data_IF_338400363544
#
_entry.id   IF_338400363544
#
_cell.length_a   1.000
_cell.length_b   1.000
_cell.length_c   1.000
_cell.angle_alpha   90.00
_cell.angle_beta   90.00
_cell.angle_gamma   90.00
#
_symmetry.space_group_name_H-M   'P 1'
#
loop_
_entity.id
_entity.type
_entity.pdbx_description
1 polymer ?
#
# COMPACT_ATOMS: atom_id res chain seq x y z
N UNK A 1 66.96 -27.99 5.62
CA UNK A 1 65.96 -28.04 4.22
C UNK A 1 65.85 -26.43 3.53
N UNK A 2 66.22 -26.38 2.04
CA UNK A 2 66.08 -25.36 1.75
C UNK A 2 65.36 -25.17 1.12
N UNK A 3 65.48 -23.18 0.65
CA UNK A 3 63.65 -22.49 -0.01
C UNK A 3 63.90 -23.55 -1.16
N UNK A 4 62.89 -23.63 -2.16
CA UNK A 4 63.15 -23.56 -3.72
C UNK A 4 62.84 -22.24 -5.13
N UNK A 5 63.78 -22.13 -5.88
CA UNK A 5 63.93 -20.48 -6.36
C UNK A 5 62.90 -20.79 -7.77
N UNK A 6 63.28 -19.21 -8.36
CA UNK A 6 62.55 -19.46 -9.74
C UNK A 6 63.87 -19.64 -10.68
N UNK A 7 63.20 -19.92 -11.86
CA UNK A 7 63.73 -19.54 -13.35
C UNK A 7 63.45 -19.81 -14.03
N UNK A 8 62.82 -18.76 -15.47
CA UNK A 8 62.29 -18.52 -16.58
C UNK A 8 63.25 -19.78 -17.34
N UNK A 9 62.54 -19.75 -19.03
CA UNK A 9 63.10 -18.68 -20.37
C UNK A 9 62.78 -20.01 -21.54
N UNK A 10 62.28 -19.48 -22.49
CA UNK A 10 62.44 -19.96 -23.96
C UNK A 10 61.26 -20.01 -24.73
N UNK A 11 61.01 -20.09 -25.88
CA UNK A 11 61.24 -19.27 -26.84
C UNK A 11 60.06 -19.50 -28.36
N UNK A 12 60.28 -18.45 -29.06
CA UNK A 12 59.13 -18.17 -30.07
C UNK A 12 60.35 -19.65 -31.55
N UNK A 13 59.32 -20.07 -32.49
CA UNK A 13 58.64 -19.08 -33.35
C UNK A 13 58.11 -20.11 -34.58
N UNK A 14 56.89 -20.13 -35.08
CA UNK A 14 56.41 -19.90 -36.66
C UNK A 14 55.27 -19.46 -36.91
N UNK A 15 55.59 -18.70 -37.93
CA UNK A 15 54.79 -17.26 -38.73
C UNK A 15 53.72 -17.94 -39.08
N UNK A 16 52.30 -17.41 -39.64
CA UNK A 16 52.43 -16.34 -41.07
C UNK A 16 50.79 -15.17 -40.50
N UNK A 17 51.42 -13.88 -41.01
CA UNK A 17 50.27 -12.53 -41.13
C UNK A 17 48.63 -12.65 -41.82
N UNK A 18 47.90 -11.91 -42.26
CA UNK A 18 48.24 -10.26 -41.76
C UNK A 18 46.78 -9.20 -41.24
N UNK A 19 47.17 -8.04 -41.77
CA UNK A 19 46.70 -7.49 -40.12
C UNK A 19 45.29 -6.42 -40.83
N UNK A 20 44.64 -6.12 -39.76
CA UNK A 20 44.30 -4.79 -39.57
C UNK A 20 42.53 -4.80 -40.08
N UNK A 21 41.76 -3.65 -38.97
CA UNK A 21 40.64 -2.61 -39.29
C UNK A 21 39.32 -3.19 -39.40
N UNK A 22 38.94 -2.50 -37.96
CA UNK A 22 37.28 -2.76 -38.29
C UNK A 22 36.44 -3.35 -36.91
N UNK A 23 36.40 -2.06 -36.07
CA UNK A 23 35.13 -2.15 -34.51
C UNK A 23 34.13 -3.17 -34.60
N UNK A 24 33.93 -4.11 -33.80
CA UNK A 24 32.96 -4.15 -32.95
C UNK A 24 33.08 -5.14 -32.16
N UNK A 25 32.74 -5.04 -30.09
CA UNK A 25 32.57 -6.30 -29.92
C UNK A 25 31.21 -6.81 -29.41
N UNK A 26 30.68 -8.31 -29.63
CA UNK A 26 29.72 -8.65 -29.80
C UNK A 26 29.35 -8.35 -28.34
N UNK A 27 28.17 -8.33 -27.94
CA UNK A 27 27.34 -8.80 -27.15
C UNK A 27 26.77 -9.59 -26.54
N UNK A 28 27.11 -10.14 -24.98
CA UNK A 28 26.94 -11.57 -24.38
C UNK A 28 25.12 -11.34 -24.22
N UNK A 29 24.15 -12.13 -25.14
CA UNK A 29 23.34 -12.61 -25.02
C UNK A 29 23.02 -12.90 -23.56
N UNK A 30 22.34 -12.47 -22.78
CA UNK A 30 21.91 -13.40 -21.20
C UNK A 30 20.45 -13.86 -21.80
N UNK A 31 20.55 -15.00 -22.21
CA UNK A 31 19.23 -15.81 -22.15
C UNK A 31 19.12 -16.51 -20.57
N UNK A 32 17.86 -15.40 -20.05
CA UNK A 32 17.36 -16.04 -18.82
C UNK A 32 16.58 -17.41 -19.13
N UNK A 33 17.59 -18.29 -18.79
CA UNK A 33 16.88 -19.72 -18.55
C UNK A 33 15.72 -19.84 -17.67
N UNK A 34 14.35 -19.95 -18.11
CA UNK A 34 13.36 -20.68 -17.28
C UNK A 34 13.39 -21.96 -16.88
N UNK A 35 13.65 -21.93 -15.38
CA UNK A 35 13.39 -22.78 -14.42
C UNK A 35 11.86 -23.01 -14.25
N UNK A 36 11.44 -24.29 -15.27
CA UNK A 36 10.05 -24.72 -14.71
C UNK A 36 9.77 -25.01 -13.70
N UNK A 37 9.50 -24.66 -12.15
CA UNK A 37 9.21 -24.94 -11.05
C UNK A 37 7.87 -25.71 -11.31
N UNK A 38 7.91 -26.91 -10.44
CA UNK A 38 6.80 -27.97 -10.42
C UNK A 38 5.49 -27.07 -9.70
N UNK A 39 4.60 -27.44 -10.01
CA UNK A 39 3.62 -26.53 -9.30
C UNK A 39 2.78 -27.23 -8.26
N UNK A 40 3.54 -28.47 -7.81
CA UNK A 40 2.80 -29.78 -6.79
C UNK A 40 2.83 -29.50 -5.43
N UNK A 41 3.27 -28.40 -5.11
CA UNK A 41 3.26 -27.94 -4.06
C UNK A 41 2.28 -26.44 -3.14
N UNK A 42 1.94 -25.61 -4.14
CA UNK A 42 1.20 -24.47 -3.93
C UNK A 42 -0.48 -25.08 -3.01
N UNK A 43 -0.58 -24.34 -2.25
CA UNK A 43 -1.91 -24.62 -1.16
C UNK A 43 -2.94 -24.09 -1.93
N UNK A 44 -2.66 -23.56 -3.04
CA UNK A 44 -3.95 -23.04 -4.11
C UNK A 44 -3.67 -23.48 -5.18
N UNK A 45 -4.22 -24.83 -5.42
CA UNK A 45 -4.10 -25.35 -7.28
C UNK A 45 -4.70 -25.00 -8.42
N UNK A 46 -5.78 -24.20 -7.69
CA UNK A 46 -6.69 -23.77 -9.07
C UNK A 46 -6.92 -22.20 -9.66
N UNK A 47 -6.84 -22.04 -10.92
CA UNK A 47 -6.48 -21.07 -11.86
C UNK A 47 -7.69 -19.69 -11.84
N UNK A 48 -8.55 -20.68 -10.56
CA UNK A 48 -10.10 -19.84 -10.23
C UNK A 48 -9.49 -19.14 -9.38
N UNK A 49 -8.76 -19.02 -8.39
CA UNK A 49 -8.66 -17.84 -7.25
C UNK A 49 -7.79 -17.33 -7.38
N UNK A 50 -6.78 -16.91 -9.03
CA UNK A 50 -5.71 -15.70 -9.20
C UNK A 50 -6.61 -14.92 -9.92
N UNK A 51 -8.02 -14.14 -9.34
CA UNK A 51 -8.74 -13.45 -10.22
C UNK A 51 -7.58 -12.31 -10.39
N UNK A 52 -6.65 -11.61 -9.92
CA UNK A 52 -6.55 -10.37 -10.01
C UNK A 52 -4.65 -9.99 -11.19
N UNK A 53 -5.71 -9.51 -12.09
CA UNK A 53 -4.40 -9.11 -13.10
C UNK A 53 -3.37 -7.95 -12.93
N UNK A 54 -2.32 -8.27 -13.45
CA UNK A 54 -1.35 -6.94 -13.30
C UNK A 54 -2.03 -5.51 -12.99
N UNK A 55 -2.99 -4.74 -13.93
CA UNK A 55 -3.73 -3.13 -13.95
C UNK A 55 -4.49 -3.62 -12.58
N UNK A 56 -5.21 -4.69 -12.28
CA UNK A 56 -6.06 -4.28 -10.88
C UNK A 56 -5.11 -4.46 -9.48
N UNK A 57 -3.86 -5.84 -9.66
CA UNK A 57 -3.37 -5.24 -8.51
C UNK A 57 -2.26 -4.02 -8.17
N UNK A 58 -2.25 -3.05 -9.11
CA UNK A 58 -1.36 -1.70 -9.43
C UNK A 58 -2.87 -0.77 -8.89
N UNK A 59 -3.73 -1.28 -9.04
CA UNK A 59 -4.83 0.05 -8.12
C UNK A 59 -5.01 -0.37 -6.77
N UNK A 60 -5.13 -1.83 -6.38
CA UNK A 60 -5.25 -2.51 -5.02
C UNK A 60 -3.61 -2.03 -4.35
N UNK A 61 -2.89 -1.66 -5.48
CA UNK A 61 -1.61 -1.34 -4.93
C UNK A 61 -1.67 0.43 -4.38
N UNK A 62 -2.03 0.83 -5.86
CA UNK A 62 -2.22 2.32 -5.61
C UNK A 62 -3.28 2.99 -4.21
N UNK A 63 -4.09 1.92 -3.88
CA UNK A 63 -5.04 2.11 -2.65
C UNK A 63 -4.29 2.05 -1.56
N UNK A 64 -3.89 0.79 -1.28
CA UNK A 64 -2.85 0.40 -0.12
C UNK A 64 -1.53 1.11 -0.18
N UNK A 65 -1.08 1.51 -1.00
CA UNK A 65 0.61 2.05 -0.75
C UNK A 65 1.04 3.41 -1.52
N UNK A 66 1.45 3.96 -0.24
CA UNK A 66 2.81 5.15 -0.47
C UNK A 66 3.71 4.53 0.21
N UNK A 67 5.07 4.42 -0.94
CA UNK A 67 6.05 4.52 -0.03
C UNK A 67 7.42 3.90 -1.24
N UNK A 68 8.61 4.94 -0.98
CA UNK A 68 10.01 4.55 -1.15
C UNK A 68 11.12 3.35 -0.86
N UNK A 69 10.40 2.63 0.32
CA UNK A 69 11.02 1.52 0.48
C UNK A 69 10.77 -0.08 0.01
N UNK A 70 10.10 0.37 -1.07
CA UNK A 70 10.06 -0.72 -2.74
C UNK A 70 11.43 -0.95 -2.74
N UNK A 71 12.19 0.18 -2.67
CA UNK A 71 13.63 -0.57 -2.95
C UNK A 71 14.15 -1.70 -2.59
N UNK A 72 14.67 -1.95 -1.13
CA UNK A 72 14.46 -3.12 -1.14
C UNK A 72 13.68 -4.41 -0.65
N UNK A 73 12.59 -4.23 -1.45
CA UNK A 73 11.56 -5.11 -1.52
C UNK A 73 11.78 -6.37 -2.26
N UNK A 74 11.67 -5.88 -3.58
CA UNK A 74 12.61 -6.98 -4.74
C UNK A 74 13.56 -7.89 -4.51
N UNK A 75 15.15 -6.85 -3.95
CA UNK A 75 15.97 -7.73 -3.00
C UNK A 75 15.23 -8.73 -1.82
N UNK A 76 14.83 -8.32 -0.92
CA UNK A 76 14.38 -9.70 -0.16
C UNK A 76 12.83 -10.61 -0.58
N UNK A 77 12.73 -10.14 -1.53
CA UNK A 77 11.49 -11.38 -2.37
C UNK A 77 12.42 -12.38 -2.83
N UNK A 78 13.22 -11.27 -3.68
CA UNK A 78 14.28 -12.59 -4.83
C UNK A 78 14.86 -13.14 -3.80
N UNK A 79 15.50 -12.89 -2.79
CA UNK A 79 16.08 -13.54 -1.42
C UNK A 79 14.89 -14.71 -0.44
N UNK A 80 13.62 -14.32 -0.35
CA UNK A 80 12.96 -15.18 0.27
C UNK A 80 11.88 -15.81 -0.43
N UNK A 81 11.31 -14.84 -0.97
CA UNK A 81 9.47 -15.11 -2.22
C UNK A 81 10.23 -15.89 -3.28
N UNK A 82 11.19 -15.99 -4.01
CA UNK A 82 11.68 -17.36 -5.22
C UNK A 82 12.05 -18.18 -4.83
N UNK A 83 12.42 -18.65 -3.34
CA UNK A 83 13.29 -20.07 -3.00
C UNK A 83 12.35 -20.42 -1.98
N UNK A 84 11.51 -20.06 -1.77
CA UNK A 84 10.45 -21.08 -0.50
C UNK A 84 9.11 -21.02 -0.66
N UNK A 85 8.49 -21.72 -1.57
CA UNK A 85 6.91 -21.83 -1.85
C UNK A 85 6.16 -22.01 -0.18
N UNK A 86 6.67 -21.93 0.60
CA UNK A 86 5.96 -21.96 1.50
C UNK A 86 5.58 -20.83 2.07
N UNK A 87 5.95 -19.74 1.72
CA UNK A 87 5.86 -18.31 2.73
C UNK A 87 4.61 -17.87 2.21
N UNK A 88 3.72 -17.69 2.07
CA UNK A 88 2.38 -17.01 1.95
C UNK A 88 1.65 -15.85 3.00
N UNK A 89 1.92 -16.00 3.93
CA UNK A 89 2.14 -14.59 5.07
C UNK A 89 3.60 -13.90 5.37
N UNK A 90 3.11 -12.66 5.96
CA UNK A 90 4.76 -12.13 6.47
C UNK A 90 5.09 -12.86 8.01
N UNK A 91 3.72 -13.36 8.66
CA UNK A 91 4.41 -14.20 9.74
C UNK A 91 5.38 -15.68 9.46
N UNK A 92 4.97 -15.82 8.49
CA UNK A 92 5.84 -16.92 7.90
C UNK A 92 6.98 -16.52 7.51
N UNK A 93 7.36 -15.35 6.82
CA UNK A 93 8.40 -14.90 6.38
C UNK A 93 9.46 -14.70 8.10
N UNK A 94 8.60 -14.05 8.95
CA UNK A 94 9.14 -13.63 9.50
C UNK A 94 9.56 -15.34 10.55
N UNK A 95 9.03 -16.25 10.79
CA UNK A 95 8.95 -17.31 11.17
C UNK A 95 10.38 -18.05 10.76
N UNK A 96 10.94 -17.69 9.46
CA UNK A 96 12.25 -18.20 8.33
C UNK A 96 13.33 -17.50 9.39
N UNK A 97 12.97 -16.32 9.84
CA UNK A 97 14.08 -14.99 10.04
C UNK A 97 14.15 -15.60 11.63
N UNK A 98 13.03 -15.41 12.32
CA UNK A 98 13.79 -15.23 13.85
C UNK A 98 13.05 -16.63 14.97
N UNK A 99 12.32 -17.78 14.26
CA UNK A 99 11.92 -18.48 15.07
C UNK A 99 9.71 -18.53 15.11
N UNK A 100 9.48 -19.16 16.16
CA UNK A 100 8.07 -18.95 16.29
C UNK A 100 7.85 -18.09 17.03
N UNK A 101 8.52 -17.44 17.79
CA UNK A 101 8.27 -15.53 18.38
C UNK A 101 8.31 -14.72 17.82
N UNK A 102 8.83 -14.65 16.30
CA UNK A 102 9.15 -13.89 15.28
C UNK A 102 7.46 -13.94 14.57
N UNK A 103 7.29 -15.14 14.33
CA UNK A 103 5.79 -15.47 13.92
C UNK A 103 4.74 -14.36 14.41
N UNK A 104 4.88 -14.79 16.16
CA UNK A 104 3.72 -14.36 16.43
C UNK A 104 3.73 -12.64 16.57
N UNK A 105 4.92 -12.33 17.21
CA UNK A 105 4.87 -11.01 16.99
C UNK A 105 4.75 -10.14 15.65
N UNK A 106 5.32 -10.68 14.68
CA UNK A 106 5.10 -10.51 13.08
C UNK A 106 3.65 -10.00 12.93
N UNK A 107 2.72 -11.20 13.15
CA UNK A 107 1.29 -11.14 12.72
C UNK A 107 0.26 -10.56 13.80
N UNK A 108 0.82 -10.79 15.30
CA UNK A 108 0.13 -9.39 15.82
C UNK A 108 0.32 -7.91 15.75
N UNK A 109 1.59 -7.52 15.32
CA UNK A 109 2.02 -6.58 14.62
C UNK A 109 1.33 -6.12 13.39
N UNK A 110 1.16 -7.32 12.69
CA UNK A 110 0.48 -7.07 11.37
C UNK A 110 -0.88 -6.61 11.49
N UNK A 111 -1.72 -7.25 12.58
CA UNK A 111 -3.29 -7.13 12.84
C UNK A 111 -3.33 -5.94 13.43
N UNK A 112 -2.32 -5.39 14.34
CA UNK A 112 -2.59 -4.11 15.05
C UNK A 112 -2.52 -3.05 14.08
N UNK A 113 -1.81 -2.93 13.10
CA UNK A 113 -1.15 -2.11 12.42
C UNK A 113 -2.82 -1.89 11.25
N UNK A 114 -3.53 -3.21 10.74
CA UNK A 114 -4.35 -2.86 10.09
C UNK A 114 -5.90 -2.38 11.09
N UNK A 115 -5.50 -2.95 12.25
CA UNK A 115 -6.79 -2.00 13.00
C UNK A 115 -6.56 -0.64 13.26
N UNK A 116 -5.82 -0.69 13.56
CA UNK A 116 -5.33 1.00 13.90
C UNK A 116 -5.49 1.95 12.54
N UNK A 117 -5.42 1.17 11.50
CA UNK A 117 -5.41 1.93 10.11
C UNK A 117 -7.07 1.95 9.70
N UNK A 118 -7.70 0.67 9.79
CA UNK A 118 -8.90 0.82 9.31
C UNK A 118 -9.58 2.08 10.99
N UNK A 119 -9.27 2.11 11.61
CA UNK A 119 -9.96 2.83 12.85
C UNK A 119 -9.55 4.46 12.26
N UNK A 120 -8.32 4.74 11.67
CA UNK A 120 -8.41 5.91 11.03
C UNK A 120 -9.17 6.55 9.80
N UNK A 121 -9.38 5.31 8.95
CA UNK A 121 -10.44 5.67 8.07
C UNK A 121 -11.80 5.84 8.48
N UNK A 122 -12.10 5.44 9.56
CA UNK A 122 -13.69 5.23 10.19
C UNK A 122 -13.61 6.69 10.69
N UNK A 123 -12.37 7.38 10.99
CA UNK A 123 -12.48 8.19 11.75
C UNK A 123 -12.87 9.89 10.36
N UNK A 124 -12.23 9.19 9.15
CA UNK A 124 -12.38 10.13 8.15
C UNK A 124 -13.56 10.14 7.70
N UNK A 125 -14.34 8.89 7.74
CA UNK A 125 -15.56 8.77 6.70
C UNK A 125 -16.63 9.55 7.68
N UNK A 126 -16.21 9.43 9.60
CA UNK A 126 -17.47 10.09 9.71
C UNK A 126 -17.29 11.68 10.01
N UNK A 127 -16.36 11.95 9.88
CA UNK A 127 -16.00 13.36 9.09
C UNK A 127 -16.66 13.66 8.23
N UNK A 128 -17.14 12.85 6.99
CA UNK A 128 -17.47 13.02 5.90
C UNK A 128 -19.23 13.16 6.17
N UNK A 129 -19.73 12.22 7.12
CA UNK A 129 -21.00 12.16 7.90
C UNK A 129 -21.79 13.32 8.34
N UNK A 130 -20.57 13.77 8.95
CA UNK A 130 -20.43 15.23 10.00
C UNK A 130 -20.87 15.77 9.57
N UNK A 131 -20.06 16.47 8.41
CA UNK A 131 -20.07 17.92 7.97
C UNK A 131 -21.44 17.52 6.58
N UNK A 132 -21.77 16.87 6.25
CA UNK A 132 -22.98 16.48 5.76
C UNK A 132 -24.43 16.68 6.22
N UNK A 133 -24.20 16.61 7.78
CA UNK A 133 -25.26 16.23 8.68
C UNK A 133 -25.39 18.02 8.98
N UNK A 134 -26.82 18.25 8.86
CA UNK A 134 -27.10 19.71 9.75
C UNK A 134 -27.29 19.19 11.50
N UNK A 135 -27.32 17.87 11.98
CA UNK A 135 -27.43 17.81 12.90
C UNK A 135 -26.42 17.65 14.06
N UNK A 136 -26.33 17.89 14.87
CA UNK A 136 -25.29 18.28 16.27
C UNK A 136 -25.75 16.31 16.64
N UNK A 137 -25.00 15.96 16.36
CA UNK A 137 -24.53 14.49 16.92
C UNK A 137 -23.15 14.04 17.01
N UNK A 138 -22.95 13.50 18.42
CA UNK A 138 -21.27 13.16 18.76
C UNK A 138 -20.54 12.19 17.82
N UNK A 139 -19.54 12.47 17.54
CA UNK A 139 -18.52 12.08 16.61
C UNK A 139 -18.07 10.74 16.47
N UNK A 140 -18.57 10.09 17.73
CA UNK A 140 -18.78 8.26 17.88
C UNK A 140 -19.73 7.97 17.36
N UNK A 141 -21.15 7.89 17.75
CA UNK A 141 -22.22 7.89 16.94
C UNK A 141 -21.69 7.88 14.82
N UNK A 142 -20.98 8.48 14.62
CA UNK A 142 -20.89 9.07 13.21
C UNK A 142 -19.59 7.71 12.79
N UNK A 143 -19.07 7.79 13.64
CA UNK A 143 -18.12 6.56 13.61
C UNK A 143 -18.53 4.67 13.51
N UNK A 144 -19.71 4.86 14.31
CA UNK A 144 -20.12 3.48 14.42
C UNK A 144 -21.20 3.24 13.45
N UNK A 145 -21.91 4.34 12.73
CA UNK A 145 -22.20 4.33 11.36
C UNK A 145 -21.35 3.98 10.23
N UNK A 146 -20.16 4.91 10.09
CA UNK A 146 -18.90 4.42 9.34
C UNK A 146 -18.70 2.89 9.11
N UNK A 147 -18.13 2.40 10.53
CA UNK A 147 -18.09 1.29 10.64
C UNK A 147 -19.14 -0.10 10.22
N UNK A 148 -20.03 0.33 10.34
CA UNK A 148 -21.40 -0.53 10.04
C UNK A 148 -21.37 -0.37 8.61
N UNK A 149 -21.27 1.08 8.15
CA UNK A 149 -21.13 0.48 6.52
C UNK A 149 -20.15 -0.26 5.70
N UNK A 150 -19.06 -0.20 6.29
CA UNK A 150 -17.92 -0.66 5.88
C UNK A 150 -17.87 -2.09 6.54
N UNK A 151 -18.38 -2.70 7.32
CA UNK A 151 -18.77 -4.00 7.66
C UNK A 151 -19.62 -4.55 6.73
N UNK A 152 -20.57 -4.37 6.70
CA UNK A 152 -21.42 -4.40 5.07
C UNK A 152 -21.00 -4.63 3.91
N UNK A 153 -19.82 -3.93 3.70
CA UNK A 153 -19.44 -4.09 1.96
C UNK A 153 -18.24 -4.73 2.21
N UNK A 154 -17.40 -5.00 3.49
CA UNK A 154 -16.71 -5.79 3.86
C UNK A 154 -16.87 -7.37 3.35
N UNK A 155 -18.56 -7.63 3.66
CA UNK A 155 -18.76 -9.12 3.78
C UNK A 155 -18.23 -10.01 2.68
N UNK A 156 -18.25 -9.00 1.43
CA UNK A 156 -17.65 -10.03 0.30
C UNK A 156 -16.28 -10.91 0.73
N UNK A 157 -16.26 -11.60 0.70
CA UNK A 157 -15.05 -12.31 0.41
C UNK A 157 -14.20 -12.96 -0.65
N UNK A 158 -14.67 -12.17 -1.61
CA UNK A 158 -13.33 -12.18 -2.99
C UNK A 158 -13.01 -10.80 -3.19
N UNK A 159 -11.62 -11.02 -3.35
CA UNK A 159 -10.73 -10.14 -4.15
C UNK A 159 -10.82 -9.25 -5.28
N UNK A 160 -11.27 -10.25 -6.37
CA UNK A 160 -12.04 -9.79 -7.50
C UNK A 160 -13.02 -9.34 -8.01
N UNK A 161 -13.69 -9.34 -6.70
CA UNK A 161 -15.08 -8.40 -7.05
C UNK A 161 -14.85 -6.74 -6.81
N UNK A 162 -13.84 -6.77 -5.44
CA UNK A 162 -14.16 -5.57 -4.51
C UNK A 162 -12.54 -4.65 -5.36
N UNK A 163 -12.45 -5.62 -6.45
CA UNK A 163 -11.21 -4.54 -7.64
C UNK A 163 -12.03 -3.88 -8.07
N UNK A 164 -13.38 -3.91 -8.63
CA UNK A 164 -14.32 -3.11 -9.25
C UNK A 164 -14.48 -1.93 -8.08
N UNK A 165 -14.99 -1.77 -7.13
CA UNK A 165 -15.05 -1.18 -6.07
C UNK A 165 -14.30 -0.65 -5.80
N UNK A 166 -12.73 -0.79 -5.89
CA UNK A 166 -11.61 -0.18 -5.52
C UNK A 166 -11.35 0.46 -6.92
N UNK A 167 -11.84 0.50 -7.81
CA UNK A 167 -11.47 1.84 -9.12
C UNK A 167 -12.51 2.24 -8.83
N UNK A 168 -13.77 2.49 -8.56
CA UNK A 168 -14.81 3.66 -8.00
C UNK A 168 -14.84 4.06 -7.25
N UNK A 169 -13.62 3.85 -5.65
CA UNK A 169 -13.18 4.55 -4.84
C UNK A 169 -12.21 5.55 -4.79
N UNK A 170 -11.21 4.72 -5.77
CA UNK A 170 -9.97 5.40 -6.16
C UNK A 170 -10.43 6.82 -7.21
N UNK A 171 -11.64 6.43 -8.04
CA UNK A 171 -12.14 7.85 -9.00
C UNK A 171 -12.69 8.70 -8.13
N UNK A 172 -13.55 8.30 -6.62
CA UNK A 172 -14.09 9.29 -5.83
C UNK A 172 -13.01 9.96 -4.84
N UNK A 173 -12.09 9.17 -4.65
CA UNK A 173 -11.46 9.78 -3.41
C UNK A 173 -10.07 11.12 -4.68
N UNK A 174 -9.76 10.69 -5.57
CA UNK A 174 -8.92 11.26 -6.21
C UNK A 174 -9.74 12.26 -6.88
N UNK A 175 -11.12 12.40 -7.31
CA UNK A 175 -11.91 13.31 -7.90
C UNK A 175 -12.48 14.29 -6.58
N UNK A 176 -12.63 13.77 -5.48
CA UNK A 176 -12.59 14.72 -4.31
C UNK A 176 -11.65 15.52 -4.03
N UNK A 177 -10.31 14.98 -3.85
CA UNK A 177 -9.00 15.71 -3.52
C UNK A 177 -8.72 17.12 -4.53
N UNK A 178 -9.08 16.32 -6.23
CA UNK A 178 -8.93 17.28 -6.89
C UNK A 178 -9.72 18.60 -6.72
N UNK A 179 -11.14 18.59 -6.30
CA UNK A 179 -12.44 19.27 -6.02
C UNK A 179 -11.28 19.99 -5.02
N UNK A 180 -11.17 20.21 -3.54
CA UNK A 180 -10.50 20.66 -2.75
C UNK A 180 -9.44 21.34 -3.33
N UNK A 181 -8.29 20.87 -4.10
CA UNK A 181 -7.16 21.39 -4.83
C UNK A 181 -7.24 22.59 -5.29
N UNK A 182 -8.77 22.44 -6.67
CA UNK A 182 -8.97 23.56 -6.82
C UNK A 182 -9.77 24.73 -6.60
N UNK A 183 -10.59 24.11 -5.51
CA UNK A 183 -11.11 25.02 -4.71
C UNK A 183 -10.45 26.02 -3.50
N UNK A 184 -9.41 25.71 -3.37
CA UNK A 184 -8.27 25.70 -2.39
C UNK A 184 -7.70 27.18 -3.22
N UNK A 185 -7.27 27.50 -4.23
CA UNK A 185 -7.04 28.05 -5.38
C UNK A 185 -8.27 29.59 -5.53
N UNK A 186 -9.26 29.41 -5.06
CA UNK A 186 -10.57 30.30 -5.62
C UNK A 186 -11.14 30.67 -4.34
N UNK A 187 -10.41 30.69 -3.09
CA UNK A 187 -11.03 30.74 -1.85
C UNK A 187 -9.74 31.95 -1.23
N UNK A 188 -10.33 32.92 -1.27
CA UNK A 188 -9.67 35.04 -1.09
C UNK A 188 -8.96 34.07 0.82
N UNK A 189 -9.35 33.44 1.61
CA UNK A 189 -9.20 33.11 3.19
C UNK A 189 -9.06 31.70 3.00
N UNK A 190 -8.41 30.83 3.97
CA UNK A 190 -8.21 29.57 4.31
C UNK A 190 -9.46 29.22 5.47
N UNK A 191 -10.58 28.32 5.48
CA UNK A 191 -11.39 28.35 6.18
C UNK A 191 -10.73 28.29 7.66
N UNK A 192 -9.68 27.60 8.19
CA UNK A 192 -8.99 27.83 9.67
C UNK A 192 -8.65 29.33 9.77
N UNK A 193 -8.58 29.95 8.69
CA UNK A 193 -7.55 31.82 9.33
C UNK A 193 -8.95 32.06 9.90
N UNK A 194 -8.40 33.35 11.03
CA UNK A 194 -9.34 34.13 11.41
C UNK A 194 -10.07 34.82 10.17
N UNK A 195 -11.73 34.75 10.27
CA UNK A 195 -12.64 35.31 9.03
C UNK A 195 -12.22 36.91 9.25
N UNK A 196 -11.96 37.80 10.14
CA UNK A 196 -11.50 38.72 10.11
C UNK A 196 -10.34 39.13 10.64
N UNK A 197 -9.59 40.71 10.02
CA UNK A 197 -8.40 41.06 10.40
C UNK A 197 -7.31 40.56 9.49
N UNK A 198 -6.19 40.85 9.36
CA UNK A 198 -5.07 40.63 9.08
C UNK A 198 -4.30 39.31 9.41
N UNK A 199 -3.86 38.23 8.09
CA UNK A 199 -3.82 37.08 8.84
C UNK A 199 -2.37 36.86 7.52
N UNK A 200 -1.76 35.93 7.74
CA UNK A 200 -0.34 35.99 7.25
C UNK A 200 -0.11 34.56 7.42
N UNK A 201 0.01 34.14 5.56
CA UNK A 201 0.18 32.44 5.20
C UNK A 201 1.20 32.37 5.16
N UNK A 202 2.04 32.37 6.54
CA UNK A 202 3.23 31.63 6.71
C UNK A 202 3.54 30.22 6.01
N UNK A 203 4.51 30.90 4.69
CA UNK A 203 4.55 29.57 3.70
C UNK A 203 6.15 29.61 4.03
N UNK A 204 6.71 28.42 4.39
CA UNK A 204 8.50 28.55 4.50
C UNK A 204 8.52 27.24 3.65
N UNK A 205 9.54 27.49 2.89
CA UNK A 205 9.97 25.99 1.96
C UNK A 205 10.98 25.28 2.88
N UNK A 206 11.64 25.75 3.85
CA UNK A 206 12.06 25.12 4.99
C UNK A 206 12.20 25.70 6.26
N UNK A 207 11.48 25.06 6.79
CA UNK A 207 10.59 25.36 8.38
C UNK A 207 11.38 24.94 9.20
N UNK A 208 11.88 25.22 10.10
CA UNK A 208 12.18 24.32 11.86
C UNK A 208 11.22 24.89 12.33
N UNK A 209 10.37 23.35 12.40
CA UNK A 209 9.10 23.35 13.52
C UNK A 209 10.14 22.90 14.71
N UNK A 210 9.41 22.81 16.04
CA UNK A 210 9.76 22.83 16.79
C UNK A 210 9.40 20.79 17.42
N UNK A 211 9.91 20.47 18.24
CA UNK A 211 10.41 18.78 18.09
C UNK A 211 8.73 18.22 17.90
N UNK A 212 7.85 18.42 18.54
CA UNK A 212 6.39 18.32 18.71
C UNK A 212 6.20 17.95 17.28
N UNK A 213 6.02 19.18 16.54
CA UNK A 213 5.42 19.35 15.00
C UNK A 213 6.08 18.47 14.22
N UNK A 214 7.30 18.39 14.61
CA UNK A 214 8.40 17.84 13.62
C UNK A 214 8.34 16.40 13.54
N UNK A 215 8.21 15.68 14.80
CA UNK A 215 7.79 14.27 15.13
C UNK A 215 6.27 13.75 14.44
N UNK A 216 5.52 15.00 14.66
CA UNK A 216 4.25 14.58 14.18
C UNK A 216 4.22 14.31 12.66
N UNK A 217 4.87 15.53 11.65
CA UNK A 217 5.00 15.72 10.87
C UNK A 217 5.59 14.25 10.24
N UNK A 218 6.82 13.77 10.69
CA UNK A 218 7.62 12.66 10.61
C UNK A 218 6.26 11.11 10.69
N UNK A 219 6.09 10.99 11.41
CA UNK A 219 5.20 10.19 12.02
C UNK A 219 4.01 9.88 11.14
N UNK A 220 3.29 11.17 10.30
CA UNK A 220 2.25 11.37 9.48
C UNK A 220 2.46 10.64 8.05
N UNK A 221 3.84 11.21 7.35
CA UNK A 221 4.92 10.68 6.47
C UNK A 221 5.30 9.40 6.34
N UNK A 222 5.35 8.89 7.51
CA UNK A 222 5.65 7.23 8.13
C UNK A 222 4.72 6.71 7.73
N UNK A 223 3.78 6.59 8.09
CA UNK A 223 2.36 5.74 8.80
C UNK A 223 1.60 6.02 7.36
N UNK A 224 1.38 7.09 6.34
CA UNK A 224 1.13 7.55 5.35
C UNK A 224 1.63 6.43 3.98
N UNK A 225 3.27 6.57 4.57
CA UNK A 225 4.26 5.07 3.91
C UNK A 225 4.36 4.01 3.97
N UNK A 226 3.31 3.16 4.98
CA UNK A 226 3.68 2.04 6.48
C UNK A 226 3.12 1.01 5.43
N UNK A 227 2.77 0.97 4.08
CA UNK A 227 1.85 -0.52 3.70
C UNK A 227 3.13 -1.66 3.17
N UNK A 228 3.80 -1.87 3.09
CA UNK A 228 4.80 -2.77 3.29
C UNK A 228 4.19 -4.36 4.00
N UNK A 229 3.45 -4.63 4.91
CA UNK A 229 3.07 -5.38 4.83
C UNK A 229 1.54 -6.10 3.88
N UNK A 230 1.04 -5.09 3.20
CA UNK A 230 0.19 -5.94 2.09
C UNK A 230 0.86 -6.56 1.25
N UNK A 231 1.81 -6.41 0.86
CA UNK A 231 2.41 -7.18 -0.47
C UNK A 231 2.29 -8.28 -0.58
N UNK A 232 2.49 -8.97 0.62
CA UNK A 232 2.26 -10.33 0.61
C UNK A 232 1.23 -10.90 0.36
N UNK A 233 0.05 -10.68 0.91
CA UNK A 233 -1.34 -11.30 0.38
C UNK A 233 -1.60 -10.60 -1.13
N UNK A 234 -1.22 -9.50 -1.21
CA UNK A 234 -1.71 -9.32 -2.76
C UNK A 234 -0.89 -9.67 -3.41
N UNK A 235 0.49 -10.14 -3.34
CA UNK A 235 1.01 -11.40 -4.44
C UNK A 235 0.51 -12.34 -4.20
N UNK A 236 0.00 -13.00 -3.53
CA UNK A 236 -1.13 -14.35 -3.77
C UNK A 236 -1.95 -14.55 -4.57
N UNK A 237 -2.86 -13.26 -4.60
CA UNK A 237 -3.68 -12.57 -5.23
C UNK A 237 -3.56 -12.91 -6.54
N UNK A 238 -2.40 -12.57 -7.15
CA UNK A 238 -2.13 -12.28 -8.44
C UNK A 238 -1.74 -13.42 -9.32
N UNK A 239 -2.58 -13.60 -10.89
CA UNK A 239 -2.18 -14.19 -11.73
C UNK A 239 -1.01 -14.21 -12.14
N UNK A 240 0.24 -13.58 -12.07
CA UNK A 240 1.35 -13.89 -12.74
C UNK A 240 2.28 -12.75 -11.00
N UNK A 241 2.69 -13.29 -10.03
CA UNK A 241 3.41 -12.69 -9.31
C UNK A 241 4.64 -12.01 -9.84
N UNK A 242 5.57 -12.79 -11.23
CA UNK A 242 6.85 -11.78 -11.52
C UNK A 242 5.85 -10.43 -12.09
N UNK A 243 5.24 -10.26 -12.39
CA UNK A 243 4.46 -8.64 -12.63
C UNK A 243 3.77 -8.55 -11.43
N UNK A 244 4.81 -8.55 -10.34
CA UNK A 244 4.24 -7.49 -8.90
C UNK A 244 5.01 -5.88 -8.77
N UNK A 245 6.46 -6.11 -9.44
CA UNK A 245 7.31 -5.41 -9.21
C UNK A 245 6.69 -3.94 -9.81
N UNK A 246 6.72 -4.10 -11.52
CA UNK A 246 6.21 -2.76 -12.17
C UNK A 246 4.71 -1.98 -11.91
N UNK A 247 3.75 -3.06 -11.01
CA UNK A 247 2.77 -2.37 -10.94
C UNK A 247 3.04 -1.66 -9.62
N UNK A 248 3.72 -2.28 -8.62
CA UNK A 248 4.02 -1.32 -7.67
C UNK A 248 4.77 -0.41 -8.18
N UNK A 249 6.09 -0.19 -9.12
CA UNK A 249 6.23 0.65 -9.28
C UNK A 249 5.65 2.16 -10.10
N UNK A 250 4.56 1.24 -10.96
CA UNK A 250 3.73 2.50 -11.49
C UNK A 250 3.04 2.98 -10.25
N UNK A 251 2.51 2.61 -9.49
CA UNK A 251 1.45 2.98 -8.56
C UNK A 251 2.69 4.03 -7.99
N UNK A 252 3.60 3.86 -7.43
CA UNK A 252 4.08 4.46 -6.53
C UNK A 252 4.83 6.06 -7.04
N UNK A 253 5.12 6.21 -8.60
CA UNK A 253 5.49 7.08 -9.11
C UNK A 253 4.07 8.30 -9.55
N UNK A 254 2.85 7.77 -9.68
CA UNK A 254 1.78 8.38 -9.84
C UNK A 254 1.53 9.07 -8.85
N UNK A 255 1.91 8.00 -7.32
CA UNK A 255 1.30 8.69 -5.91
C UNK A 255 2.09 9.48 -5.27
N UNK A 256 3.35 9.36 -5.84
CA UNK A 256 4.57 10.43 -5.49
C UNK A 256 4.14 11.84 -5.90
N UNK A 257 4.10 12.09 -6.95
CA UNK A 257 3.67 12.82 -8.17
C UNK A 257 2.36 13.50 -7.26
N UNK A 258 1.03 12.52 -7.70
CA UNK A 258 0.06 13.57 -7.14
C UNK A 258 0.16 14.03 -5.32
N UNK A 259 0.98 13.61 -4.33
CA UNK A 259 1.13 14.06 -3.20
C UNK A 259 2.01 15.53 -3.20
N UNK A 260 3.13 14.99 -3.99
CA UNK A 260 3.74 16.35 -4.11
C UNK A 260 2.87 17.79 -5.01
N UNK A 261 2.15 17.23 -5.82
CA UNK A 261 1.56 18.04 -6.41
C UNK A 261 0.65 19.06 -5.97
N UNK A 262 -0.57 18.17 -5.18
CA UNK A 262 -1.64 18.50 -4.72
C UNK A 262 -1.20 19.14 -2.98
N UNK A 263 -0.27 18.63 -2.31
CA UNK A 263 0.79 19.15 -1.36
C UNK A 263 1.05 20.27 -1.02
N UNK A 264 1.77 20.63 -2.22
CA UNK A 264 2.37 21.94 -2.61
C UNK A 264 1.28 22.91 -2.94
N UNK A 265 0.31 22.68 -3.67
CA UNK A 265 -1.01 23.60 -4.01
C UNK A 265 -1.17 24.01 -2.75
N UNK A 266 -1.76 23.16 -1.98
CA UNK A 266 -2.30 23.07 -0.55
C UNK A 266 -2.00 23.94 0.56
N UNK A 267 -0.52 23.72 0.44
CA UNK A 267 0.27 24.70 1.24
C UNK A 267 0.74 25.98 0.98
N UNK A 268 0.56 26.07 -0.25
CA UNK A 268 0.78 27.17 -0.51
C UNK A 268 -0.01 28.59 -0.66
N UNK A 269 -1.50 27.88 -0.78
CA UNK A 269 -2.87 28.72 -0.44
C UNK A 269 -3.63 28.91 0.79
N UNK A 270 -3.29 27.85 1.61
CA UNK A 270 -3.37 27.48 3.36
C UNK A 270 -2.70 27.87 3.78
N UNK A 271 -1.23 27.66 4.11
CA UNK A 271 0.12 28.18 4.31
C UNK A 271 0.13 27.39 5.59
N UNK A 272 -0.17 27.72 7.05
CA UNK A 272 -0.06 27.16 8.19
C UNK A 272 -1.75 26.60 8.89
N UNK A 273 -2.32 27.53 7.93
CA UNK A 273 -3.99 26.91 8.11
C UNK A 273 -4.69 25.95 7.35
N UNK A 274 -3.83 24.60 6.76
CA UNK A 274 -4.27 23.41 6.38
C UNK A 274 -5.26 23.20 7.89
N UNK A 275 -6.02 22.30 7.30
CA UNK A 275 -7.00 21.59 8.08
C UNK A 275 -6.65 20.27 8.31
N UNK A 276 -7.09 19.90 8.99
CA UNK A 276 -6.67 17.99 9.46
C UNK A 276 -8.09 17.38 9.71
N UNK A 277 -8.54 16.57 8.64
CA UNK A 277 -8.34 16.49 7.21
C UNK A 277 -8.44 17.22 6.53
N UNK A 278 -7.18 17.05 5.90
CA UNK A 278 -6.86 18.77 4.64
C UNK A 278 -8.41 18.96 4.02
N UNK A 279 -9.49 17.91 3.57
CA UNK A 279 -10.34 18.41 2.68
C UNK A 279 -11.28 19.50 3.50
N UNK A 280 -11.07 19.67 4.77
CA UNK A 280 -11.42 20.44 5.42
C UNK A 280 -11.21 22.17 5.22
N UNK A 281 -10.28 22.07 4.08
CA UNK A 281 -9.39 23.57 4.11
C UNK A 281 -10.20 24.41 3.30
N UNK A 282 -11.33 23.81 2.00
CA UNK A 282 -11.64 24.38 1.17
C UNK A 282 -13.09 25.34 2.21
N UNK A 283 -13.35 24.81 2.98
CA UNK A 283 -14.03 25.41 3.77
C UNK A 283 -15.89 25.45 3.22
N UNK A 284 -16.98 25.34 3.54
CA UNK A 284 -18.57 25.98 3.13
C UNK A 284 -18.80 25.02 2.43
N UNK A 285 -19.32 25.43 0.72
CA UNK A 285 -20.21 24.33 0.25
C UNK A 285 -19.05 23.78 -0.19
N UNK A 286 -18.22 24.16 -0.92
CA UNK A 286 -17.32 23.04 -1.23
C UNK A 286 -16.38 21.99 -0.41
N UNK A 287 -16.32 21.95 0.62
CA UNK A 287 -15.88 20.82 1.68
C UNK A 287 -16.72 20.58 1.76
N UNK A 288 -18.19 20.58 1.80
CA UNK A 288 -19.67 19.28 1.55
C UNK A 288 -19.37 18.92 0.60
N UNK A 289 -19.18 19.50 -0.66
CA UNK A 289 -19.00 18.33 -1.63
C UNK A 289 -17.70 17.57 -1.91
N UNK A 290 -17.03 18.22 -1.31
CA UNK A 290 -15.37 17.19 -1.47
C UNK A 290 -15.78 15.98 -0.52
N UNK A 291 -16.36 15.81 0.72
CA UNK A 291 -16.49 15.31 1.40
C UNK A 291 -17.58 14.08 0.83
N UNK A 292 -18.93 14.54 0.12
CA UNK A 292 -19.88 13.82 -0.25
C UNK A 292 -19.22 12.79 -1.46
N UNK A 293 -18.61 13.62 -2.06
CA UNK A 293 -17.70 12.55 -3.19
C UNK A 293 -16.58 11.50 -2.46
N UNK A 294 -16.36 11.95 -1.57
CA UNK A 294 -14.79 11.23 -0.92
C UNK A 294 -15.45 9.75 -0.12
N UNK A 295 -17.12 9.98 0.21
CA UNK A 295 -17.59 8.79 0.60
C UNK A 295 -17.02 7.22 0.28
N UNK A 296 -17.97 7.31 -0.94
CA UNK A 296 -17.10 5.74 -1.08
C UNK A 296 -15.64 5.78 -1.56
N UNK A 297 -15.11 6.14 -1.83
CA UNK A 297 -13.64 6.49 -1.62
C UNK A 297 -13.11 5.40 -0.19
N UNK A 298 -13.22 6.41 0.69
CA UNK A 298 -13.08 6.06 2.30
C UNK A 298 -13.67 4.76 2.72
N UNK A 299 -14.92 4.17 2.31
CA UNK A 299 -15.83 3.11 2.50
C UNK A 299 -14.80 2.01 2.11
N UNK A 300 -14.13 2.08 0.96
CA UNK A 300 -13.36 1.34 -0.01
C UNK A 300 -12.29 1.16 0.44
N UNK A 301 -12.29 2.30 0.60
CA UNK A 301 -9.79 2.33 1.65
C UNK A 301 -9.88 1.45 2.98
N UNK A 302 -11.28 1.82 3.95
CA UNK A 302 -11.37 0.48 5.18
C UNK A 302 -12.05 -0.23 4.67
N UNK A 303 -12.36 -0.73 3.62
CA UNK A 303 -12.67 -2.01 3.39
C UNK A 303 -11.85 -2.95 3.44
N UNK A 304 -10.84 -2.45 2.48
CA UNK A 304 -9.27 -2.98 1.70
C UNK A 304 -8.80 -3.39 2.94
N UNK A 305 -8.88 -2.52 4.03
CA UNK A 305 -8.07 -2.80 5.01
C UNK A 305 -8.47 -3.53 5.88
N UNK A 306 -9.92 -3.64 6.34
CA UNK A 306 -10.54 -4.89 7.02
C UNK A 306 -10.36 -5.82 6.83
N UNK A 307 -10.39 -6.11 4.93
CA UNK A 307 -10.60 -7.16 4.74
C UNK A 307 -9.00 -7.82 4.14
N UNK A 308 -8.18 -7.30 4.40
CA UNK A 308 -6.55 -7.94 4.10
C UNK A 308 -6.06 -8.26 5.37
N UNK A 309 -7.10 -7.35 6.51
CA UNK A 309 -6.78 -8.08 8.21
C UNK A 309 -7.61 -9.33 8.43
N UNK A 310 -9.32 -9.26 7.88
CA UNK A 310 -9.61 -10.50 8.36
C UNK A 310 -9.37 -11.90 7.68
N UNK A 311 -8.64 -11.61 6.00
CA UNK A 311 -8.51 -12.84 5.88
C UNK A 311 -7.08 -13.16 6.01
N UNK A 312 -5.94 -12.29 6.90
CA UNK A 312 -4.86 -12.76 7.55
C UNK A 312 -5.22 -13.79 9.15
N UNK A 313 -6.19 -13.20 9.48
CA UNK A 313 -7.00 -14.19 10.57
C UNK A 313 -7.63 -15.71 10.48
N UNK A 314 -8.04 -15.80 9.48
CA UNK A 314 -8.86 -16.22 8.57
C UNK A 314 -7.83 -17.93 8.10
N UNK A 315 -6.81 -17.11 6.94
CA UNK A 315 -5.91 -18.52 7.19
C UNK A 315 -4.35 -18.91 7.79
N UNK A 316 -4.54 -17.95 9.50
CA UNK A 316 -4.66 -18.64 10.31
C UNK A 316 -4.76 -19.26 10.86
N UNK A 317 -6.52 -19.40 11.84
CA UNK A 317 -7.18 -20.28 12.14
C UNK A 317 -7.58 -21.35 11.26
N UNK A 318 -7.69 -21.07 9.92
CA UNK A 318 -8.11 -22.15 9.38
C UNK A 318 -6.86 -22.97 8.59
N UNK A 319 -5.67 -22.74 8.93
CA UNK A 319 -4.86 -23.07 7.82
C UNK A 319 -4.31 -24.24 7.07
N UNK A 320 -4.73 -25.67 8.39
CA UNK A 320 -4.51 -26.86 8.29
C UNK A 320 -5.77 -27.39 7.72
N UNK A 321 -7.32 -26.69 7.62
CA UNK A 321 -8.60 -27.53 7.20
C UNK A 321 -8.78 -27.30 5.97
N UNK A 322 -9.44 -28.48 5.97
CA UNK A 322 -10.47 -28.42 4.40
C UNK A 322 -11.17 -27.30 4.45
N UNK A 323 -11.82 -26.41 5.51
CA UNK A 323 -12.93 -25.42 5.69
C UNK A 323 -12.32 -24.32 5.03
N UNK A 324 -10.62 -24.09 4.46
CA UNK A 324 -9.93 -23.03 4.15
C UNK A 324 -10.56 -22.99 2.80
N UNK A 325 -10.54 -23.56 1.74
CA UNK A 325 -11.02 -23.57 0.59
C UNK A 325 -13.06 -23.92 0.01
N UNK A 326 -13.22 -24.96 1.14
CA UNK A 326 -14.31 -25.55 0.76
C UNK A 326 -15.71 -24.01 1.31
N UNK A 327 -16.57 -24.21 0.72
CA UNK A 327 -17.87 -22.80 0.76
C UNK A 327 -18.68 -23.53 2.04
N UNK A 328 -18.34 -24.04 3.42
CA UNK A 328 -18.54 -24.29 4.76
C UNK A 328 -19.35 -23.13 5.05
N UNK A 329 -20.06 -23.76 6.29
CA UNK A 329 -20.89 -22.95 7.08
C UNK A 329 -19.35 -22.49 8.17
N UNK A 330 -18.20 -23.48 8.25
CA UNK A 330 -17.51 -22.82 9.25
C UNK A 330 -16.43 -21.55 8.63
N UNK A 331 -16.49 -21.81 7.07
CA UNK A 331 -15.87 -20.55 6.11
C UNK A 331 -16.39 -19.35 6.60
N UNK A 332 -17.90 -19.65 6.79
CA UNK A 332 -18.47 -18.53 6.43
C UNK A 332 -18.69 -17.58 7.88
N UNK A 333 -18.77 -18.79 8.95
CA UNK A 333 -18.56 -18.34 10.21
C UNK A 333 -17.64 -17.26 10.68
N UNK A 334 -16.12 -18.33 10.44
CA UNK A 334 -14.77 -17.78 10.76
C UNK A 334 -14.54 -16.56 9.81
N UNK A 335 -15.03 -16.32 8.68
CA UNK A 335 -15.17 -15.08 8.20
C UNK A 335 -15.69 -14.00 8.27
N UNK A 336 -17.24 -14.07 9.15
CA UNK A 336 -17.59 -13.06 10.00
C UNK A 336 -17.19 -13.09 10.76
N UNK A 337 -16.78 -13.35 11.76
CA UNK A 337 -16.16 -13.30 12.89
C UNK A 337 -14.66 -12.09 12.62
N UNK A 338 -14.21 -12.73 11.75
CA UNK A 338 -12.53 -12.15 11.59
C UNK A 338 -12.94 -11.09 11.24
N UNK A 339 -14.33 -10.28 10.37
CA UNK A 339 -14.99 -9.14 9.77
C UNK A 339 -15.01 -8.40 11.21
N UNK A 340 -16.02 -8.95 12.31
CA UNK A 340 -16.47 -8.22 13.37
C UNK A 340 -15.41 -7.93 14.52
N UNK A 341 -14.42 -8.61 14.35
CA UNK A 341 -12.90 -8.17 15.43
C UNK A 341 -12.36 -7.13 14.82
N UNK A 342 -12.47 -7.05 13.46
CA UNK A 342 -11.61 -5.89 12.67
C UNK A 342 -12.02 -4.47 12.41
N UNK A 343 -13.73 -4.75 12.88
CA UNK A 343 -13.98 -3.18 12.60
C UNK A 343 -14.38 -3.02 14.13
N UNK A 344 -14.47 -3.73 15.60
CA UNK A 344 -15.08 -3.15 16.61
C UNK A 344 -14.10 -3.64 17.28
#
# INVERSE_FOLDING_TARGET
MPPYTSTSLEGSSEKMEPATNGDAFPERNTKTECIDIDDNREVFHEEEYRALGWKRTGIILMKLCFATGVLTIPSAFSSVGMRYAGVHSIADAAALMGGPIAREIAGGLFLLTWILASGSGFIGLAEGFKTLSNRHVCNIAWTLVAATCTAIVSSIPTLGRLSILAWIGFASIFTAVFIVVVGVTQVDRPAAAPQTGPYDMEVHAVGVPGFVPGVVAAVNLFTGYGSTPTFMPVIAEMRSPRSFTKSLFSSQVFLASCYVAFGTVVYMYCGKYVASPSLGSAGGTLEKIAYGVSIPGFIMTTTLWVHLAAKSLLVRILRNSVHLQSKTVIHWVTWLASLDVTVH
#
